data_IF_150408345216
#
_entry.id   IF_150408345216
#
_cell.length_a   1.000
_cell.length_b   1.000
_cell.length_c   1.000
_cell.angle_alpha   90.00
_cell.angle_beta   90.00
_cell.angle_gamma   90.00
#
_symmetry.space_group_name_H-M   'P 1'
#
loop_
_entity.id
_entity.type
_entity.pdbx_description
1 polymer ?
#
# COMPACT_ATOMS: atom_id res chain seq x y z
N UNK A 1 -4.67 -0.57 5.96
CA UNK A 1 -4.88 -0.81 7.25
C UNK A 1 -5.76 -1.54 7.89
N UNK A 2 -5.14 -2.98 8.58
CA UNK A 2 -5.59 -3.71 9.49
C UNK A 2 -5.36 -3.54 10.96
N UNK A 3 -5.82 -3.22 12.01
CA UNK A 3 -5.67 -3.53 13.76
C UNK A 3 -5.17 -4.85 13.96
N UNK A 4 -4.66 -5.47 13.98
CA UNK A 4 -4.46 -6.36 14.76
C UNK A 4 -3.04 -6.21 16.01
N UNK A 5 -3.82 -7.44 17.25
CA UNK A 5 -2.77 -7.20 18.21
C UNK A 5 -1.96 -8.06 18.12
N UNK A 6 -0.62 -7.75 18.25
CA UNK A 6 0.90 -8.18 18.61
C UNK A 6 0.51 -9.68 19.36
N UNK A 7 0.59 -10.83 19.05
CA UNK A 7 0.29 -11.70 20.29
C UNK A 7 1.24 -12.41 21.06
N UNK A 8 2.42 -11.54 21.27
CA UNK A 8 3.23 -12.21 22.56
C UNK A 8 3.23 -10.62 23.44
N UNK A 9 2.63 -9.89 22.84
CA UNK A 9 2.89 -8.30 23.71
C UNK A 9 1.73 -7.67 24.44
N UNK A 10 0.52 -8.33 23.29
CA UNK A 10 -0.87 -8.05 23.52
C UNK A 10 -1.17 -6.17 22.54
N UNK A 11 0.21 -5.60 22.43
CA UNK A 11 -0.27 -4.21 21.93
C UNK A 11 -1.09 -4.67 20.68
N UNK A 12 -1.54 -3.03 19.79
CA UNK A 12 -1.79 -3.08 18.85
C UNK A 12 -0.44 -3.05 17.89
N UNK A 13 -0.50 -3.72 16.61
CA UNK A 13 0.31 -3.45 15.78
C UNK A 13 -0.21 -3.08 14.98
N UNK A 14 0.38 -2.24 13.51
CA UNK A 14 0.02 -1.22 12.43
C UNK A 14 0.38 -2.40 11.03
N UNK A 15 -0.47 -3.50 10.66
CA UNK A 15 -0.56 -4.03 9.66
C UNK A 15 -0.64 -3.06 8.06
N UNK A 16 0.21 -2.64 7.46
CA UNK A 16 0.04 -2.37 5.78
C UNK A 16 0.34 -3.80 5.24
N UNK A 17 -0.66 -3.98 4.44
CA UNK A 17 -1.55 -4.34 3.18
C UNK A 17 -1.18 -3.99 1.92
N UNK A 18 -0.68 -2.68 1.36
CA UNK A 18 -0.61 -2.19 0.01
C UNK A 18 0.73 -1.00 0.41
N UNK A 19 1.49 -0.89 -0.08
CA UNK A 19 2.60 0.38 -0.04
C UNK A 19 2.63 0.51 -1.37
N UNK A 20 2.26 1.84 -1.89
CA UNK A 20 2.77 2.19 -3.82
C UNK A 20 3.70 3.93 -3.63
N UNK A 21 3.72 3.60 -4.94
CA UNK A 21 5.22 4.79 -4.97
C UNK A 21 3.59 5.67 -6.37
N UNK A 22 3.46 6.85 -6.09
CA UNK A 22 2.63 7.43 -7.49
C UNK A 22 3.06 8.79 -7.64
N UNK A 23 3.28 9.73 -8.72
CA UNK A 23 3.72 10.77 -8.88
C UNK A 23 2.26 11.43 -9.02
N UNK A 24 2.58 12.83 -8.54
CA UNK A 24 1.06 13.92 -8.22
C UNK A 24 0.16 13.48 -9.58
N UNK A 25 1.10 13.49 -10.95
CA UNK A 25 0.19 13.06 -12.85
C UNK A 25 -0.31 12.03 -12.33
N UNK A 26 -0.11 10.72 -12.02
CA UNK A 26 -0.55 9.59 -12.30
C UNK A 26 -1.66 9.15 -11.04
N UNK A 27 -1.52 10.08 -10.12
CA UNK A 27 -2.72 10.43 -8.96
C UNK A 27 -4.03 11.22 -9.55
N UNK A 28 -3.60 12.10 -10.14
CA UNK A 28 -4.98 12.55 -10.78
C UNK A 28 -5.74 12.11 -12.12
N UNK A 29 -5.22 10.76 -12.82
CA UNK A 29 -6.10 10.06 -13.18
C UNK A 29 -6.89 8.92 -13.21
N UNK A 30 -6.73 8.79 -11.81
CA UNK A 30 -7.77 8.64 -10.69
C UNK A 30 -9.43 9.33 -10.83
N UNK A 31 -10.15 8.80 -11.58
CA UNK A 31 -11.65 9.43 -11.43
C UNK A 31 -11.96 9.53 -9.98
N UNK A 32 -11.53 10.15 -9.21
CA UNK A 32 -12.49 10.40 -7.95
C UNK A 32 -13.64 10.48 -7.53
N UNK A 33 -14.05 11.48 -8.70
CA UNK A 33 -15.67 11.80 -8.49
C UNK A 33 -16.45 10.68 -8.69
N UNK A 34 -15.86 9.02 -8.89
CA UNK A 34 -17.01 7.90 -9.39
C UNK A 34 -16.27 7.00 -8.83
N UNK A 35 -16.23 7.20 -6.95
CA UNK A 35 -15.75 6.38 -6.20
C UNK A 35 -16.33 4.83 -6.13
N UNK A 36 -17.69 4.72 -6.16
CA UNK A 36 -18.55 4.02 -6.47
C UNK A 36 -18.15 2.56 -7.62
N UNK A 37 -17.10 3.38 -8.34
CA UNK A 37 -16.90 2.78 -9.81
C UNK A 37 -15.35 1.91 -9.62
N UNK A 38 -14.90 2.42 -8.33
CA UNK A 38 -13.36 2.41 -8.27
C UNK A 38 -13.10 1.07 -7.63
N UNK A 39 -12.53 -0.07 -7.77
CA UNK A 39 -11.79 -1.19 -7.48
C UNK A 39 -10.93 -0.82 -6.83
N UNK A 40 -10.39 -0.38 -5.19
CA UNK A 40 -9.00 0.11 -4.30
C UNK A 40 -7.82 -0.70 -5.45
N UNK A 41 -8.14 -2.44 -5.14
CA UNK A 41 -6.95 -3.13 -5.33
C UNK A 41 -6.46 -3.13 -6.76
N UNK A 42 -7.69 -2.85 -7.79
CA UNK A 42 -6.77 -3.27 -9.26
C UNK A 42 -6.59 -1.23 -9.60
N UNK A 43 -7.25 -0.49 -9.17
CA UNK A 43 -6.66 0.99 -9.10
C UNK A 43 -4.82 1.13 -8.89
N UNK A 44 -5.03 0.58 -7.59
CA UNK A 44 -3.31 0.51 -6.92
C UNK A 44 -2.49 0.01 -7.55
N UNK A 45 -2.65 -1.68 -8.79
CA UNK A 45 -2.21 -2.09 -9.21
C UNK A 45 -1.33 -1.60 -10.40
N UNK A 46 -2.13 -0.08 -10.77
CA UNK A 46 -1.71 0.45 -11.73
C UNK A 46 -0.41 0.92 -11.77
N UNK A 47 0.12 1.65 -10.16
CA UNK A 47 1.22 2.06 -9.48
C UNK A 47 2.38 1.07 -9.58
N UNK A 48 3.10 1.68 -9.07
CA UNK A 48 4.21 0.75 -8.61
C UNK A 48 3.71 0.16 -6.96
N UNK A 49 3.41 -1.10 -7.04
CA UNK A 49 2.92 -1.53 -6.23
C UNK A 49 3.86 -2.36 -5.20
N UNK A 50 3.52 -2.70 -3.76
CA UNK A 50 4.27 -3.62 -2.86
C UNK A 50 3.33 -3.85 -2.57
N UNK A 51 2.78 -5.20 -1.96
CA UNK A 51 1.49 -5.97 -1.57
C UNK A 51 2.45 -7.63 -1.40
N UNK A 52 1.76 -8.40 -0.52
CA UNK A 52 2.18 -9.50 -0.10
C UNK A 52 0.91 -10.55 -0.43
N UNK A 53 0.60 -11.59 -0.67
CA UNK A 53 -0.03 -12.84 -0.55
C UNK A 53 0.25 -13.92 -0.68
N UNK A 54 -0.48 -14.76 0.08
CA UNK A 54 -0.43 -16.55 0.21
C UNK A 54 -0.74 -16.97 -1.09
N UNK A 55 -0.68 -17.78 -1.23
CA UNK A 55 -0.67 -18.98 -2.72
C UNK A 55 -2.49 -19.16 -2.68
N UNK A 56 -3.43 -18.89 -1.38
CA UNK A 56 -4.31 -18.66 -1.62
C UNK A 56 -5.42 -17.14 -1.53
N UNK A 57 -4.77 -16.31 -2.00
CA UNK A 57 -5.41 -15.03 -2.12
C UNK A 57 -5.13 -14.34 -0.70
N UNK A 58 -4.74 -14.71 0.37
CA UNK A 58 -4.93 -13.66 1.90
C UNK A 58 -3.80 -12.86 1.93
N UNK A 59 -4.29 -11.92 1.84
CA UNK A 59 -2.89 -10.55 2.24
C UNK A 59 -2.06 -11.29 3.79
N UNK A 60 -0.76 -10.72 3.28
CA UNK A 60 0.18 -10.52 4.63
C UNK A 60 0.61 -9.53 4.54
N UNK A 61 0.96 -8.75 5.62
CA UNK A 61 1.62 -7.44 6.14
C UNK A 61 2.63 -7.67 5.54
N UNK A 62 3.01 -6.06 5.27
CA UNK A 62 4.44 -6.00 4.21
C UNK A 62 5.06 -4.53 4.94
N UNK A 63 6.46 -4.36 5.20
CA UNK A 63 6.84 -2.96 4.68
C UNK A 63 6.94 -2.16 4.14
N UNK A 64 6.21 -0.48 4.16
CA UNK A 64 6.20 0.10 3.46
C UNK A 64 7.36 0.45 2.70
N UNK A 65 7.15 1.03 1.66
CA UNK A 65 8.35 1.99 0.88
C UNK A 65 8.64 2.77 1.84
N UNK A 66 9.97 3.15 2.11
CA UNK A 66 10.39 4.15 2.77
C UNK A 66 10.85 5.31 1.67
N UNK A 67 10.03 6.80 2.02
CA UNK A 67 9.98 7.79 0.48
C UNK A 67 11.44 8.13 1.17
N UNK A 68 11.79 8.28 2.65
CA UNK A 68 13.71 8.70 2.61
C UNK A 68 14.45 8.49 2.02
N UNK A 69 14.36 7.00 1.83
CA UNK A 69 15.66 5.93 1.74
C UNK A 69 15.49 5.82 0.06
N UNK A 70 14.11 6.11 -0.75
CA UNK A 70 13.95 5.74 -2.43
C UNK A 70 14.34 7.74 -2.59
N UNK A 71 14.58 8.54 -1.91
CA UNK A 71 14.76 10.09 -2.17
C UNK A 71 16.55 9.79 -2.30
N UNK A 72 16.93 9.16 -1.21
CA UNK A 72 18.34 9.30 -1.54
C UNK A 72 19.00 8.41 -2.76
N UNK A 73 17.95 7.41 -3.04
CA UNK A 73 18.72 6.26 -4.52
C UNK A 73 18.98 7.53 -5.35
N UNK A 74 17.99 8.09 -5.59
CA UNK A 74 17.66 9.20 -6.97
C UNK A 74 18.26 10.40 -6.75
N UNK A 75 18.88 10.66 -5.19
CA UNK A 75 19.65 11.79 -5.60
C UNK A 75 19.10 13.10 -5.25
N UNK A 76 18.06 13.25 -4.69
CA UNK A 76 17.40 14.43 -4.47
C UNK A 76 17.01 14.81 -3.08
#
# INVERSE_FOLDING_TARGET
YVPTLDTGTGQPTENYLYSVLVTKPQWREINFKALANIEPPATLERFELRRKMTKTGVFKAIEPFDVEALANEVGI
#
